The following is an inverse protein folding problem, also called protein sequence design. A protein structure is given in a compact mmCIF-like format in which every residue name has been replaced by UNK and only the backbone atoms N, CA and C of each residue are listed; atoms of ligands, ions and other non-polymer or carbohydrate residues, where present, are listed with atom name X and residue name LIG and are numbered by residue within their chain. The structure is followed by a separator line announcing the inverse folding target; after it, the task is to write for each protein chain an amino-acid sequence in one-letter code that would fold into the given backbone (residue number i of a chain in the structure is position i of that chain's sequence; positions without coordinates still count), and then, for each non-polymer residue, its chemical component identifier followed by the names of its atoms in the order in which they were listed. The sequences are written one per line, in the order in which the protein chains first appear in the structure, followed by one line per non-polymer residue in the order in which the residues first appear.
data_IF_354645078792
#
_entry.id   IF_354645078792
#
_cell.length_a   1.000
_cell.length_b   1.000
_cell.length_c   1.000
_cell.angle_alpha   90.00
_cell.angle_beta   90.00
_cell.angle_gamma   90.00
#
_symmetry.space_group_name_H-M   'P 1'
#
loop_
_entity.id
_entity.type
_entity.pdbx_description
1 polymer ?
#
# COMPACT_ATOMS: atom_id res chain seq x y z
N UNK A 1 -62.58 -1.39 -15.11
CA UNK A 1 -60.98 -1.39 -14.42
C UNK A 1 -60.88 -1.60 -13.27
N UNK A 2 -58.96 -2.06 -13.62
CA UNK A 2 -58.85 -2.90 -12.53
C UNK A 2 -57.80 -2.69 -12.63
N UNK A 3 -57.10 -2.21 -11.61
CA UNK A 3 -55.49 -1.43 -11.36
C UNK A 3 -55.05 -2.35 -11.07
N UNK A 4 -54.16 -2.57 -11.95
CA UNK A 4 -52.55 -3.52 -11.16
C UNK A 4 -51.30 -2.70 -11.28
N UNK A 5 -51.60 -2.57 -9.47
CA UNK A 5 -50.66 -1.35 -8.91
C UNK A 5 -49.33 -3.03 -9.09
N UNK A 6 -48.27 -2.63 -9.98
CA UNK A 6 -47.27 -3.23 -10.36
C UNK A 6 -46.16 -2.73 -8.80
N UNK A 7 -46.23 -3.24 -7.43
CA UNK A 7 -45.44 -2.83 -6.85
C UNK A 7 -44.35 -3.04 -7.02
N UNK A 8 -43.58 -1.27 -7.02
CA UNK A 8 -42.46 -1.40 -7.01
C UNK A 8 -41.34 -1.96 -6.48
N UNK A 9 -40.71 -2.70 -6.62
CA UNK A 9 -39.80 -3.58 -5.45
C UNK A 9 -39.24 -2.47 -4.88
N UNK A 10 -38.67 -2.13 -3.75
CA UNK A 10 -37.92 -0.95 -2.97
C UNK A 10 -36.67 -2.09 -3.22
N UNK A 11 -35.71 -1.10 -3.91
CA UNK A 11 -34.01 -1.57 -3.87
C UNK A 11 -33.64 -1.24 -2.94
N UNK A 12 -33.02 -2.08 -1.95
CA UNK A 12 -32.17 -2.39 -0.88
C UNK A 12 -31.54 -1.08 -0.82
N UNK A 13 -31.39 -0.22 0.11
CA UNK A 13 -30.35 0.51 0.29
C UNK A 13 -29.14 0.42 -0.19
N UNK A 14 -28.26 -0.22 -1.32
CA UNK A 14 -26.78 -0.59 -1.15
C UNK A 14 -26.24 0.51 -0.45
N UNK A 15 -25.51 -0.18 1.32
CA UNK A 15 -24.97 0.75 2.08
C UNK A 15 -24.36 1.69 1.34
N UNK A 16 -24.67 2.93 2.46
CA UNK A 16 -23.70 4.22 1.60
C UNK A 16 -22.74 3.96 2.40
N UNK A 17 -21.36 4.10 1.40
CA UNK A 17 -19.98 4.04 1.40
C UNK A 17 -19.88 4.61 2.72
N UNK A 18 -19.09 3.56 3.46
CA UNK A 18 -18.34 4.31 5.01
C UNK A 18 -16.85 5.46 4.80
N UNK A 19 -16.87 5.21 3.85
CA UNK A 19 -15.38 5.68 3.58
C UNK A 19 -15.82 6.73 2.21
N UNK A 20 -14.67 7.65 2.07
CA UNK A 20 -14.32 8.43 0.73
C UNK A 20 -13.96 7.49 -0.33
N UNK A 21 -13.06 6.47 0.00
CA UNK A 21 -12.20 5.61 -0.74
C UNK A 21 -13.05 4.62 -1.43
N UNK A 22 -13.85 3.91 -0.25
CA UNK A 22 -15.12 2.90 -0.43
C UNK A 22 -16.58 3.58 -1.69
N UNK A 23 -16.46 5.12 -1.67
CA UNK A 23 -17.54 5.63 -2.38
C UNK A 23 -17.32 6.13 -3.50
N UNK A 24 -15.70 6.36 -4.05
CA UNK A 24 -15.34 5.83 -5.39
C UNK A 24 -14.82 5.12 -5.83
N UNK A 25 -14.76 3.62 -4.93
CA UNK A 25 -15.08 2.60 -6.09
C UNK A 25 -16.35 2.38 -6.37
N UNK A 26 -17.07 2.65 -5.18
CA UNK A 26 -18.75 2.36 -5.64
C UNK A 26 -18.77 2.89 -6.91
N UNK A 27 -18.62 4.12 -7.27
CA UNK A 27 -18.79 5.11 -8.69
C UNK A 27 -18.02 4.51 -9.57
N UNK A 28 -16.48 4.35 -9.64
CA UNK A 28 -16.15 3.74 -10.64
C UNK A 28 -16.77 2.39 -10.98
N UNK A 29 -16.85 1.35 -9.99
CA UNK A 29 -17.79 0.25 -10.40
C UNK A 29 -18.62 0.39 -11.58
N UNK A 30 -19.64 1.33 -10.91
CA UNK A 30 -20.83 1.70 -11.58
C UNK A 30 -20.74 2.38 -13.01
N UNK A 31 -19.24 2.97 -13.18
CA UNK A 31 -18.80 3.17 -14.56
C UNK A 31 -18.00 2.19 -15.48
N UNK A 32 -17.51 1.58 -14.65
CA UNK A 32 -17.13 0.36 -15.07
C UNK A 32 -18.45 -0.45 -16.21
N UNK A 33 -19.17 -0.96 -15.11
CA UNK A 33 -20.38 -1.52 -15.41
C UNK A 33 -21.18 -1.06 -16.78
N UNK A 34 -21.07 0.45 -16.52
CA UNK A 34 -22.00 1.01 -17.52
C UNK A 34 -20.98 1.22 -19.22
N UNK A 35 -19.67 1.28 -19.05
CA UNK A 35 -19.37 1.13 -20.21
C UNK A 35 -19.05 -0.14 -20.82
N UNK A 36 -19.20 -1.58 -19.89
CA UNK A 36 -19.38 -2.69 -20.65
C UNK A 36 -20.65 -3.33 -20.98
N UNK A 37 -21.77 -2.53 -20.84
CA UNK A 37 -23.02 -2.70 -21.65
C UNK A 37 -23.07 -1.86 -22.86
N UNK A 38 -22.40 -0.05 -22.89
CA UNK A 38 -22.30 0.02 -23.95
C UNK A 38 -21.52 -0.67 -24.95
N UNK A 39 -20.26 -0.95 -25.04
CA UNK A 39 -19.43 -1.68 -25.61
C UNK A 39 -19.92 -2.91 -26.16
N UNK A 40 -20.91 -3.78 -25.93
CA UNK A 40 -21.53 -4.91 -26.12
C UNK A 40 -22.83 -4.52 -27.20
N UNK A 41 -23.46 -3.48 -26.82
CA UNK A 41 -24.62 -2.70 -27.37
C UNK A 41 -23.76 -1.80 -28.58
N UNK A 42 -22.33 -1.82 -28.60
CA UNK A 42 -22.12 -1.68 -30.33
C UNK A 42 -22.02 0.29 -29.84
N UNK A 43 -22.58 0.62 -28.95
CA UNK A 43 -22.93 2.06 -28.62
C UNK A 43 -22.02 3.15 -28.04
N UNK A 44 -21.08 2.15 -27.40
CA UNK A 44 -20.03 2.83 -26.84
C UNK A 44 -19.28 4.23 -27.34
N UNK A 45 -19.35 5.63 -26.73
CA UNK A 45 -18.49 6.50 -27.27
C UNK A 45 -17.27 6.57 -27.83
N UNK A 46 -16.75 6.86 -28.82
CA UNK A 46 -15.19 6.70 -28.96
C UNK A 46 -14.16 6.79 -27.79
N UNK A 47 -14.48 7.67 -26.86
CA UNK A 47 -13.33 7.84 -25.50
C UNK A 47 -13.65 6.67 -24.98
N UNK A 48 -14.28 6.06 -24.78
CA UNK A 48 -14.61 4.96 -24.00
C UNK A 48 -13.71 3.76 -24.98
N UNK A 49 -13.68 3.83 -26.07
CA UNK A 49 -13.80 2.98 -26.97
C UNK A 49 -11.86 2.94 -26.57
N UNK A 50 -11.39 4.33 -26.85
CA UNK A 50 -9.91 4.69 -27.14
C UNK A 50 -9.36 3.90 -25.44
N UNK A 51 -9.91 4.37 -24.18
CA UNK A 51 -9.56 4.61 -23.19
C UNK A 51 -9.29 3.08 -22.76
N UNK A 52 -10.33 2.06 -22.93
CA UNK A 52 -10.54 0.84 -22.72
C UNK A 52 -8.84 -0.03 -24.10
N UNK A 53 -9.25 0.26 -24.93
CA UNK A 53 -7.85 0.05 -25.91
C UNK A 53 -6.56 0.37 -25.19
N UNK A 54 -6.24 1.38 -24.96
CA UNK A 54 -5.08 1.88 -24.07
C UNK A 54 -4.57 1.02 -23.11
N UNK A 55 -5.85 0.49 -22.39
CA UNK A 55 -5.65 0.31 -21.01
C UNK A 55 -5.16 -1.68 -20.83
N UNK A 56 -6.06 -2.25 -22.60
CA UNK A 56 -5.11 -3.31 -22.98
C UNK A 56 -4.21 -3.15 -24.04
N UNK A 57 -3.34 -2.42 -23.85
CA UNK A 57 -2.17 -2.69 -24.52
C UNK A 57 -1.04 -2.95 -23.50
N UNK A 58 -0.06 -3.75 -24.34
CA UNK A 58 1.48 -3.99 -23.60
C UNK A 58 1.88 -2.69 -22.85
N UNK A 59 1.83 -1.69 -23.48
CA UNK A 59 2.29 -0.63 -22.76
C UNK A 59 1.73 -0.42 -20.94
N UNK A 60 0.60 -0.53 -20.85
CA UNK A 60 -0.28 0.02 -19.66
C UNK A 60 0.41 -1.44 -18.56
N UNK A 61 0.86 -2.69 -19.02
CA UNK A 61 1.31 -3.45 -18.08
C UNK A 61 2.51 -3.10 -17.71
N UNK A 62 3.48 -3.20 -18.81
CA UNK A 62 4.79 -2.80 -18.45
C UNK A 62 4.90 -1.40 -17.63
N UNK A 63 4.08 -0.52 -17.61
CA UNK A 63 3.71 0.72 -16.51
C UNK A 63 3.58 0.32 -15.67
N UNK A 64 2.45 -0.59 -15.18
CA UNK A 64 2.36 -1.08 -13.80
C UNK A 64 3.39 -2.11 -13.17
N UNK A 65 3.52 -2.92 -14.13
CA UNK A 65 4.94 -3.66 -13.81
C UNK A 65 6.00 -2.39 -13.36
N UNK A 66 6.16 -1.92 -13.75
CA UNK A 66 7.31 -0.58 -13.39
C UNK A 66 7.10 0.18 -12.06
N UNK A 67 6.02 0.36 -11.92
CA UNK A 67 5.67 0.94 -10.99
C UNK A 67 5.33 -0.11 -9.42
N UNK A 68 5.33 -1.01 -9.54
CA UNK A 68 5.19 -2.30 -8.65
C UNK A 68 6.54 -2.60 -8.47
N UNK A 69 7.09 -2.41 -9.33
CA UNK A 69 9.07 -2.63 -8.83
C UNK A 69 9.27 -1.37 -8.41
N UNK A 70 9.76 -0.24 -8.67
CA UNK A 70 9.38 1.12 -7.97
C UNK A 70 8.98 1.05 -6.17
N UNK A 71 7.69 0.97 -6.34
CA UNK A 71 6.66 0.76 -4.92
C UNK A 71 8.08 -0.23 -4.11
N UNK A 72 8.75 -1.46 -4.60
CA UNK A 72 8.92 -2.61 -4.22
C UNK A 72 10.84 -2.00 -3.48
N UNK A 73 11.02 -1.36 -4.51
CA UNK A 73 12.26 -0.97 -4.11
C UNK A 73 12.45 0.10 -3.32
N UNK A 74 11.48 1.16 -3.42
CA UNK A 74 11.21 1.88 -2.12
C UNK A 74 11.34 1.54 -0.94
N UNK A 75 10.07 0.45 -0.49
CA UNK A 75 9.93 -0.63 0.61
C UNK A 75 11.26 -1.05 1.11
N UNK A 76 12.16 -1.84 -0.12
CA UNK A 76 13.19 -1.56 0.67
C UNK A 76 14.14 -1.61 1.25
N UNK A 77 14.39 -0.30 0.26
CA UNK A 77 14.99 0.88 0.94
C UNK A 77 14.62 1.80 2.37
N UNK A 78 13.54 1.09 2.49
CA UNK A 78 12.97 2.26 3.92
C UNK A 78 13.12 0.99 4.77
N UNK A 79 12.95 0.00 4.68
CA UNK A 79 13.32 -1.39 5.50
C UNK A 79 14.76 -1.01 5.66
N UNK A 80 15.83 -1.06 4.86
CA UNK A 80 17.47 -1.01 5.24
C UNK A 80 17.44 0.00 5.82
N UNK A 81 16.67 1.26 5.51
CA UNK A 81 17.26 2.20 6.27
C UNK A 81 16.73 2.34 7.74
N UNK A 82 15.30 1.57 8.20
CA UNK A 82 15.05 1.56 9.20
C UNK A 82 15.91 0.52 10.20
N UNK A 83 16.48 -0.63 9.40
CA UNK A 83 17.46 -1.49 9.66
C UNK A 83 18.62 -1.16 10.05
N UNK A 84 19.29 -0.27 9.70
CA UNK A 84 20.27 0.33 9.51
C UNK A 84 20.16 1.52 10.70
N UNK A 85 19.00 2.05 10.61
CA UNK A 85 18.87 3.12 12.02
C UNK A 85 18.79 1.94 13.51
N UNK A 86 17.85 1.05 13.38
CA UNK A 86 18.20 0.25 14.51
C UNK A 86 19.02 -0.71 14.83
N UNK A 87 20.35 -1.06 14.17
CA UNK A 87 21.29 -1.46 13.93
C UNK A 87 22.38 -0.20 15.00
N UNK A 88 22.12 0.95 14.50
CA UNK A 88 23.21 1.99 15.06
C UNK A 88 22.60 2.25 15.95
N UNK A 89 21.33 2.04 16.88
CA UNK A 89 20.81 1.91 18.23
C UNK A 89 21.64 0.82 19.22
N UNK A 90 21.17 -0.24 18.81
CA UNK A 90 21.96 -1.65 19.44
C UNK A 90 23.14 -1.74 19.44
N UNK A 91 23.97 -1.22 18.97
CA UNK A 91 25.47 -0.90 18.87
C UNK A 91 25.76 0.07 19.61
N UNK A 92 24.75 1.51 19.95
CA UNK A 92 25.39 2.07 21.01
C UNK A 92 24.87 1.91 22.49
N UNK A 93 23.76 0.87 22.10
CA UNK A 93 23.66 -0.24 23.55
C UNK A 93 24.67 -0.80 24.01
N UNK A 94 25.37 -2.03 23.17
CA UNK A 94 26.23 -2.77 23.22
C UNK A 94 27.35 -2.19 24.10
N UNK A 95 28.26 -1.10 22.90
CA UNK A 95 28.99 0.15 23.85
C UNK A 95 28.79 0.77 25.21
N UNK A 96 27.45 1.41 25.54
CA UNK A 96 26.96 1.13 26.78
C UNK A 96 26.84 0.21 27.73
N UNK A 97 27.06 -0.70 27.36
CA UNK A 97 26.77 -2.07 28.12
C UNK A 97 28.78 -2.24 28.19
N UNK A 98 29.02 -2.10 27.18
CA UNK A 98 30.63 -2.74 27.56
C UNK A 98 31.64 -1.68 28.54
N UNK A 99 30.82 -0.16 28.17
CA UNK A 99 31.56 0.93 29.28
C UNK A 99 31.52 0.88 30.93
N UNK A 100 30.05 0.33 31.07
CA UNK A 100 29.63 0.01 32.44
C UNK A 100 30.15 -1.07 33.00
N UNK A 101 30.18 -2.32 32.60
CA UNK A 101 31.29 -3.12 32.77
C UNK A 101 32.47 -2.90 32.49
N UNK A 102 33.24 -1.70 32.00
CA UNK A 102 34.56 -1.22 32.24
C UNK A 102 34.67 -0.64 33.50
N UNK A 103 33.57 -0.12 34.02
CA UNK A 103 33.66 1.08 35.22
C UNK A 103 33.23 0.45 36.04
N UNK A 104 33.16 -1.12 36.22
CA UNK A 104 32.39 -1.46 37.33
C UNK A 104 33.03 -2.48 38.49
N UNK A 105 34.27 -2.94 38.05
CA UNK A 105 35.50 -3.41 38.76
C UNK A 105 36.55 -4.19 38.25
N UNK A 106 37.61 -3.89 38.25
CA UNK A 106 38.92 -4.29 38.13
C UNK A 106 39.88 -3.24 38.85
N UNK A 107 40.09 -3.32 40.58
CA UNK A 107 41.08 -2.55 40.95
C UNK A 107 42.26 -3.04 40.47
N UNK A 108 43.10 -3.13 39.94
CA UNK A 108 44.73 -3.48 39.86
C UNK A 108 45.21 -2.82 40.92
N UNK A 109 45.61 -3.76 41.96
CA UNK A 109 46.24 -3.69 42.32
C UNK A 109 47.75 -3.33 41.99
N UNK A 110 48.11 -2.44 41.70
CA UNK A 110 49.85 -1.78 41.36
C UNK A 110 50.55 -2.87 42.63
N UNK A 111 51.10 -3.83 41.91
CA UNK A 111 51.98 -4.79 42.45
C UNK A 111 53.23 -4.26 42.25
N UNK A 112 53.54 -2.94 42.89
CA UNK A 112 54.75 -2.41 42.78
C UNK A 112 55.40 -3.13 43.86
N UNK A 113 56.57 -4.05 43.91
CA UNK A 113 57.30 -4.50 44.16
C UNK A 113 58.21 -6.02 43.96
N UNK A 114 59.08 -5.79 43.23
CA UNK A 114 60.26 -7.09 43.22
C UNK A 114 61.23 -6.24 42.73
N UNK A 115 62.12 -6.14 43.65
CA UNK A 115 63.72 -5.66 43.81
C UNK A 115 64.78 -5.94 42.56
#
# INVERSE_FOLDING_TARGET
MGENSVARAKKSPRGRAATPEQQENQLISLAVQRAEEMLLDGTAPPSIITHYLKLATSRERLEQERIKAENDMLKAKADALAASARGEEAYKEVLEAFKSYAGGGVGLESDSDLQ
#
